data_IF_546341109322
#
_entry.id   IF_546341109322
#
_cell.length_a   1.000
_cell.length_b   1.000
_cell.length_c   1.000
_cell.angle_alpha   90.00
_cell.angle_beta   90.00
_cell.angle_gamma   90.00
#
_symmetry.space_group_name_H-M   'P 1'
#
loop_
_entity.id
_entity.type
_entity.pdbx_description
1 polymer ?
#
# COMPACT_ATOMS: atom_id res chain seq x y z
N UNK A 1 2.34 29.30 -7.63
CA UNK A 1 3.41 28.66 -9.10
C UNK A 1 3.21 30.40 -10.30
N UNK A 2 4.77 30.18 -9.82
CA UNK A 2 5.06 31.18 -11.14
C UNK A 2 6.18 30.58 -11.30
N UNK A 3 6.33 30.50 -13.05
CA UNK A 3 7.24 30.30 -13.84
C UNK A 3 8.77 31.46 -13.96
N UNK A 4 9.81 30.46 -13.92
CA UNK A 4 10.96 31.44 -14.03
C UNK A 4 10.97 31.42 -15.55
N UNK A 5 11.26 32.43 -16.90
CA UNK A 5 10.75 32.40 -18.14
C UNK A 5 12.24 32.40 -18.65
N UNK A 6 12.87 31.64 -18.94
CA UNK A 6 14.37 30.86 -19.50
C UNK A 6 14.04 29.65 -20.01
N UNK A 7 14.76 29.73 -21.84
CA UNK A 7 15.17 28.28 -22.45
C UNK A 7 14.07 27.70 -23.16
N UNK A 8 14.35 27.46 -24.28
CA UNK A 8 13.98 26.60 -25.63
C UNK A 8 12.96 26.14 -25.53
N UNK A 9 12.00 25.52 -26.71
CA UNK A 9 10.88 25.01 -27.14
C UNK A 9 11.42 23.23 -27.04
N UNK A 10 11.46 22.46 -26.44
CA UNK A 10 11.54 21.40 -26.72
C UNK A 10 10.52 20.45 -25.90
N UNK A 11 9.39 19.74 -26.90
CA UNK A 11 8.63 19.11 -26.10
C UNK A 11 8.37 17.72 -25.45
N UNK A 12 9.67 18.19 -24.16
CA UNK A 12 10.09 17.13 -23.15
C UNK A 12 9.28 17.89 -22.03
N UNK A 13 7.76 17.53 -21.85
CA UNK A 13 7.02 17.81 -20.62
C UNK A 13 7.74 16.89 -19.21
N UNK A 14 8.88 16.93 -19.00
CA UNK A 14 9.29 16.96 -17.24
C UNK A 14 9.34 18.21 -16.84
N UNK A 15 7.95 18.71 -16.51
CA UNK A 15 7.78 19.30 -15.65
C UNK A 15 8.85 18.72 -14.31
N UNK A 16 10.19 19.52 -14.11
CA UNK A 16 10.93 19.42 -12.87
C UNK A 16 10.33 19.23 -11.94
N UNK A 17 11.12 19.06 -10.88
CA UNK A 17 10.81 18.77 -9.23
C UNK A 17 9.85 20.00 -9.03
N UNK A 18 8.85 19.73 -8.81
CA UNK A 18 7.64 21.14 -8.49
C UNK A 18 7.67 21.28 -6.99
N UNK A 19 9.02 22.12 -6.93
CA UNK A 19 8.92 22.93 -4.92
C UNK A 19 7.70 23.31 -4.66
N UNK A 20 6.41 23.02 -3.86
CA UNK A 20 5.77 24.06 -3.75
C UNK A 20 6.12 24.51 -2.35
N UNK A 21 6.12 25.89 -2.90
CA UNK A 21 6.70 27.14 -1.82
C UNK A 21 5.40 27.47 -0.99
N UNK A 22 5.68 27.36 0.08
CA UNK A 22 4.49 28.27 1.23
C UNK A 22 4.19 29.80 1.76
N UNK A 23 3.52 30.49 1.27
CA UNK A 23 3.23 31.88 1.04
C UNK A 23 2.77 32.20 2.53
N UNK A 24 2.86 31.20 3.69
CA UNK A 24 2.47 31.82 5.03
C UNK A 24 3.48 30.91 5.38
N UNK A 25 4.35 31.86 6.10
CA UNK A 25 5.45 31.97 6.77
C UNK A 25 5.49 31.52 8.33
N UNK A 26 4.06 31.40 8.96
CA UNK A 26 3.80 31.08 9.94
C UNK A 26 3.97 29.91 10.45
N UNK A 27 4.62 28.23 9.75
CA UNK A 27 4.62 27.03 9.76
C UNK A 27 6.19 27.09 10.27
N UNK A 28 6.32 25.99 11.17
CA UNK A 28 7.34 25.85 12.07
C UNK A 28 8.03 24.22 10.73
N UNK A 29 9.59 24.48 10.72
CA UNK A 29 9.83 23.54 10.52
C UNK A 29 9.47 22.10 10.28
N UNK A 30 8.80 22.08 11.70
CA UNK A 30 8.35 20.28 12.19
C UNK A 30 7.22 20.09 11.91
N UNK A 31 6.43 21.30 11.57
CA UNK A 31 4.84 21.43 10.33
C UNK A 31 5.42 21.29 9.21
N UNK A 32 6.25 21.57 8.87
CA UNK A 32 6.45 21.88 7.28
C UNK A 32 7.22 19.78 6.78
N UNK A 33 7.87 19.44 7.89
CA UNK A 33 7.95 18.22 7.29
C UNK A 33 7.10 17.60 7.49
N UNK A 34 5.99 17.66 8.63
CA UNK A 34 5.26 16.65 8.43
C UNK A 34 4.21 16.81 7.52
N UNK A 35 3.94 17.90 6.73
CA UNK A 35 3.45 17.77 5.60
C UNK A 35 3.94 17.66 4.46
N UNK A 36 5.25 17.54 4.05
CA UNK A 36 6.09 16.60 3.24
C UNK A 36 6.06 15.39 3.05
N UNK A 37 6.02 14.77 4.72
CA UNK A 37 5.51 13.44 5.01
C UNK A 37 4.24 12.79 4.73
N UNK A 38 3.47 13.47 4.75
CA UNK A 38 1.87 13.64 4.77
C UNK A 38 1.63 13.34 3.00
N UNK A 39 2.23 14.61 2.35
CA UNK A 39 2.19 14.67 0.75
C UNK A 39 2.68 13.05 0.04
N UNK A 40 4.28 12.91 0.46
CA UNK A 40 4.71 11.89 -0.05
C UNK A 40 4.26 10.13 0.35
N UNK A 41 3.63 10.63 1.49
CA UNK A 41 2.65 8.96 2.01
C UNK A 41 1.48 8.99 1.21
N UNK A 42 0.72 10.21 0.82
CA UNK A 42 -0.40 10.32 -0.38
C UNK A 42 0.12 9.84 -1.91
N UNK A 43 1.35 10.38 -1.65
CA UNK A 43 1.92 9.73 -3.39
C UNK A 43 2.34 8.47 -3.45
N UNK A 44 2.91 7.88 -2.35
CA UNK A 44 3.00 6.47 -2.29
C UNK A 44 2.05 5.61 -2.22
N UNK A 45 0.53 5.61 -1.48
CA UNK A 45 -0.50 5.18 -2.06
C UNK A 45 -1.13 5.46 -3.33
N UNK A 46 -1.16 6.27 -4.06
CA UNK A 46 -1.96 6.48 -5.16
C UNK A 46 -1.16 5.80 -6.14
N UNK A 47 0.45 5.84 -5.69
CA UNK A 47 1.60 5.33 -7.00
C UNK A 47 1.20 3.97 -7.01
N UNK A 48 1.01 3.25 -5.64
CA UNK A 48 0.60 1.89 -5.71
C UNK A 48 -1.06 1.70 -6.52
N UNK A 49 -1.70 2.09 -5.94
CA UNK A 49 -2.88 1.86 -6.47
C UNK A 49 -3.35 2.22 -8.00
N UNK A 50 -2.66 3.12 -8.79
CA UNK A 50 -3.06 3.48 -9.99
C UNK A 50 -1.54 2.81 -10.93
N UNK A 51 -0.72 1.85 -10.35
CA UNK A 51 0.22 1.18 -10.99
C UNK A 51 -0.58 0.15 -10.87
N UNK A 52 -0.95 -0.67 -12.88
CA UNK A 52 -1.39 -1.90 -13.22
C UNK A 52 -0.87 -2.82 -12.93
N UNK A 53 -1.58 -3.91 -12.20
CA UNK A 53 -1.88 -5.11 -11.47
C UNK A 53 -1.17 -6.11 -12.11
N UNK A 54 -0.54 -6.17 -13.45
CA UNK A 54 0.19 -7.00 -14.10
C UNK A 54 1.44 -6.61 -13.57
N UNK A 55 1.78 -5.21 -13.16
CA UNK A 55 2.90 -4.84 -12.44
C UNK A 55 2.79 -4.81 -10.79
N UNK A 56 2.29 -4.61 -10.19
CA UNK A 56 1.55 -3.86 -9.22
C UNK A 56 0.71 -5.67 -8.65
N UNK A 57 1.57 -6.52 -8.65
CA UNK A 57 1.21 -8.13 -8.16
C UNK A 57 1.43 -7.88 -6.90
N UNK A 58 0.75 -8.54 -6.21
CA UNK A 58 1.20 -9.35 -4.44
C UNK A 58 2.57 -9.20 -4.05
N UNK A 59 3.17 -10.04 -5.35
CA UNK A 59 5.02 -9.68 -4.54
C UNK A 59 5.75 -8.04 -4.36
N UNK A 60 5.08 -7.92 -5.72
CA UNK A 60 5.49 -6.04 -6.10
C UNK A 60 5.07 -5.44 -4.65
N UNK A 61 3.95 -5.63 -4.32
CA UNK A 61 2.91 -5.06 -2.86
C UNK A 61 4.09 -5.35 -1.41
N UNK A 62 4.63 -6.62 -1.79
CA UNK A 62 5.32 -7.26 -0.63
C UNK A 62 6.65 -6.37 -0.66
N UNK A 63 7.45 -5.93 -2.06
CA UNK A 63 8.49 -5.22 -2.04
C UNK A 63 8.15 -4.06 -1.70
N UNK A 64 7.58 -3.36 -2.16
CA UNK A 64 6.98 -1.75 -1.94
C UNK A 64 6.70 -1.46 -0.23
N UNK A 65 6.59 -2.65 0.42
CA UNK A 65 6.24 -2.68 2.02
C UNK A 65 7.55 -2.85 3.05
N UNK A 66 8.56 -3.58 2.22
CA UNK A 66 9.69 -4.01 2.58
C UNK A 66 10.64 -2.64 2.17
N UNK A 67 10.54 -2.10 1.12
CA UNK A 67 11.26 -0.99 1.00
C UNK A 67 10.86 -0.30 2.12
N UNK A 68 9.50 0.61 2.25
CA UNK A 68 8.98 1.32 3.36
C UNK A 68 9.45 1.01 4.51
N UNK A 69 9.97 -0.25 4.87
CA UNK A 69 10.17 -0.65 6.67
C UNK A 69 11.56 -0.24 6.29
N UNK A 70 12.63 -0.51 5.41
CA UNK A 70 13.76 0.02 4.88
C UNK A 70 14.13 1.29 5.46
N UNK A 71 13.67 2.01 4.63
CA UNK A 71 13.39 3.80 4.32
C UNK A 71 13.15 3.98 5.92
N UNK A 72 12.27 3.75 6.98
CA UNK A 72 11.77 3.99 8.08
C UNK A 72 13.17 3.69 9.11
N UNK A 73 14.19 2.81 9.07
CA UNK A 73 14.89 2.11 9.71
C UNK A 73 14.11 0.87 10.47
N UNK A 74 12.88 -0.01 10.41
CA UNK A 74 12.54 -0.90 11.03
C UNK A 74 12.77 -2.40 10.60
N UNK A 75 12.43 -3.13 11.64
CA UNK A 75 12.60 -4.19 11.62
C UNK A 75 11.90 -4.95 10.27
N UNK A 76 12.63 -6.03 9.47
CA UNK A 76 12.01 -6.39 8.62
C UNK A 76 10.51 -7.11 8.87
N UNK A 77 9.23 -6.68 7.69
CA UNK A 77 8.38 -6.79 8.22
C UNK A 77 8.13 -8.48 8.28
N UNK A 78 7.11 -8.96 9.32
CA UNK A 78 6.31 -10.30 9.31
C UNK A 78 5.34 -10.83 7.93
N UNK A 79 6.01 -11.73 7.39
CA UNK A 79 5.50 -12.18 6.24
C UNK A 79 5.16 -13.68 5.88
N UNK A 80 3.81 -13.65 5.85
CA UNK A 80 3.31 -15.11 5.92
C UNK A 80 2.07 -15.48 4.67
N UNK A 81 2.77 -16.13 3.82
CA UNK A 81 2.23 -16.28 2.11
C UNK A 81 1.77 -18.00 1.79
N UNK A 82 1.00 -18.03 1.33
CA UNK A 82 1.24 -19.12 0.54
C UNK A 82 0.35 -20.28 0.78
N UNK A 83 0.54 -21.30 1.12
CA UNK A 83 0.30 -21.86 1.65
C UNK A 83 0.36 -22.55 3.41
N UNK A 84 1.18 -21.32 3.67
CA UNK A 84 1.23 -20.83 5.15
C UNK A 84 -0.05 -20.30 5.82
N UNK A 85 -0.42 -19.02 5.27
CA UNK A 85 -1.71 -18.70 5.34
C UNK A 85 -2.53 -19.75 5.75
N UNK A 86 -2.80 -20.89 5.08
CA UNK A 86 -3.69 -22.23 5.29
C UNK A 86 -3.24 -23.01 6.45
N UNK A 87 -1.89 -23.02 6.75
CA UNK A 87 -1.46 -23.91 7.91
C UNK A 87 -1.92 -23.31 9.16
N UNK A 88 -1.94 -21.96 9.46
CA UNK A 88 -1.97 -21.09 10.44
C UNK A 88 -3.46 -20.83 10.73
N UNK A 89 -4.28 -21.33 9.47
CA UNK A 89 -6.22 -21.08 10.05
C UNK A 89 -6.44 -19.58 9.58
N UNK A 90 -5.45 -18.98 8.44
CA UNK A 90 -6.32 -17.79 7.77
C UNK A 90 -6.93 -18.22 6.10
N UNK A 91 -7.51 -19.17 6.69
CA UNK A 91 -8.69 -19.56 5.43
C UNK A 91 -9.10 -18.51 4.06
N UNK A 92 -9.62 -17.35 4.95
CA UNK A 92 -10.54 -16.28 4.07
C UNK A 92 -9.08 -15.79 3.23
N UNK A 93 -8.17 -14.86 3.45
CA UNK A 93 -7.46 -14.61 2.83
C UNK A 93 -6.47 -15.47 1.90
N UNK A 94 -6.26 -16.92 2.46
CA UNK A 94 -5.71 -18.24 1.48
C UNK A 94 -6.72 -18.02 0.52
N UNK A 95 -7.92 -18.91 1.42
CA UNK A 95 -8.96 -18.94 -0.04
C UNK A 95 -9.75 -17.34 -0.82
N UNK A 96 -9.04 -15.89 -1.19
CA UNK A 96 -9.12 -15.41 -1.38
C UNK A 96 -8.14 -15.34 -2.96
N UNK A 97 -7.10 -15.68 -2.31
CA UNK A 97 -5.81 -15.58 -3.34
C UNK A 97 -5.59 -16.73 -3.97
N UNK A 98 -5.69 -18.36 -3.43
CA UNK A 98 -5.03 -19.28 -3.97
C UNK A 98 -5.43 -19.79 -5.25
N UNK A 99 -6.40 -19.14 -5.89
CA UNK A 99 -6.43 -19.11 -7.34
C UNK A 99 -5.52 -18.30 -8.41
N UNK A 100 -4.82 -17.40 -7.81
CA UNK A 100 -3.95 -16.52 -8.79
C UNK A 100 -2.58 -17.02 -8.93
N UNK A 101 -2.35 -16.30 -9.44
CA UNK A 101 -0.65 -16.70 -10.49
C UNK A 101 0.35 -16.33 -8.97
N UNK A 102 0.48 -14.85 -8.35
CA UNK A 102 0.96 -14.77 -6.99
C UNK A 102 0.19 -15.31 -5.72
N UNK A 103 0.84 -15.99 -5.20
CA UNK A 103 -0.12 -16.48 -4.28
C UNK A 103 -0.09 -15.26 -3.26
N UNK A 104 -1.50 -15.31 -2.58
CA UNK A 104 -1.64 -14.58 -1.63
C UNK A 104 -0.84 -14.17 -0.22
N UNK A 105 -0.68 -12.94 0.47
CA UNK A 105 -0.09 -12.83 1.42
C UNK A 105 -0.26 -12.18 2.67
N UNK A 106 0.04 -12.19 3.92
CA UNK A 106 -0.57 -11.24 4.95
C UNK A 106 1.41 -10.74 5.49
N UNK A 107 1.64 -9.23 5.22
CA UNK A 107 2.67 -8.73 5.39
C UNK A 107 2.21 -7.62 7.06
N UNK A 108 3.28 -7.89 7.75
CA UNK A 108 3.12 -6.82 9.07
C UNK A 108 4.32 -5.67 9.64
N UNK A 109 4.13 -4.84 9.20
CA UNK A 109 4.92 -3.76 9.37
C UNK A 109 5.06 -3.64 11.13
N UNK A 110 6.11 -3.44 11.70
CA UNK A 110 5.98 -2.72 12.94
C UNK A 110 6.74 -2.47 13.67
N UNK A 111 6.32 -0.77 14.82
CA UNK A 111 6.99 0.02 14.99
C UNK A 111 6.45 0.12 16.39
N UNK A 112 7.54 -0.13 17.50
CA UNK A 112 7.48 -0.64 18.61
C UNK A 112 8.52 0.25 19.67
N UNK A 113 7.95 1.22 19.89
CA UNK A 113 9.05 2.22 20.86
C UNK A 113 9.04 1.83 22.55
N UNK A 114 9.98 1.65 23.06
CA UNK A 114 10.43 0.62 24.63
C UNK A 114 9.09 1.22 25.29
N UNK A 115 8.33 2.50 25.28
CA UNK A 115 8.30 3.07 26.14
C UNK A 115 6.40 3.10 26.17
N UNK A 116 6.02 2.23 24.98
CA UNK A 116 4.86 2.27 24.62
C UNK A 116 4.07 1.26 25.56
N UNK A 117 3.06 2.27 25.88
CA UNK A 117 1.63 1.05 26.84
C UNK A 117 0.45 0.93 25.99
N UNK A 118 0.39 1.59 25.14
CA UNK A 118 -0.89 0.79 24.18
C UNK A 118 -0.03 0.94 22.14
N UNK A 119 -0.86 -0.11 22.15
CA UNK A 119 -0.31 -0.63 20.71
C UNK A 119 -1.83 -0.37 19.84
N UNK A 120 -1.29 0.07 18.98
CA UNK A 120 -3.13 -0.07 17.48
C UNK A 120 -2.40 -0.78 16.55
N UNK A 121 -3.37 -1.12 15.40
CA UNK A 121 -3.29 -1.50 14.72
C UNK A 121 -3.90 -1.51 13.61
N UNK A 122 -3.55 -0.79 12.20
CA UNK A 122 -4.22 -0.46 11.18
C UNK A 122 -3.76 -1.83 10.08
N UNK A 123 -5.05 -2.08 9.51
CA UNK A 123 -5.31 -3.39 9.19
C UNK A 123 -6.13 -2.83 7.54
N UNK A 124 -5.28 -3.33 5.86
CA UNK A 124 -5.66 -2.76 4.87
C UNK A 124 -5.68 -3.62 4.12
N UNK A 125 -7.34 -3.44 3.20
CA UNK A 125 -7.48 -4.85 2.20
C UNK A 125 -6.63 -4.55 1.59
N UNK A 126 -5.85 -4.86 0.76
CA UNK A 126 -4.87 -5.28 -0.52
C UNK A 126 -5.44 -6.54 -1.83
N UNK A 127 -6.55 -5.99 -2.34
CA UNK A 127 -6.71 -6.92 -3.19
C UNK A 127 -6.10 -6.45 -4.38
N UNK A 128 -5.25 -6.65 -5.07
CA UNK A 128 -4.24 -6.17 -6.49
C UNK A 128 -5.09 -5.82 -7.28
N UNK A 129 -6.13 -7.08 -7.59
CA UNK A 129 -6.70 -6.76 -8.92
C UNK A 129 -8.13 -7.80 -8.58
N UNK A 130 -8.69 -7.24 -8.72
CA UNK A 130 -10.39 -8.50 -8.36
C UNK A 130 -10.99 -8.38 -9.30
N UNK A 131 -11.09 -9.63 -10.15
CA UNK A 131 -12.19 -10.39 -11.13
C UNK A 131 -13.18 -10.43 -10.92
N UNK A 132 -13.85 -10.61 -9.43
CA UNK A 132 -14.80 -11.21 -8.91
C UNK A 132 -14.73 -13.12 -8.45
N UNK A 133 -13.73 -13.07 -8.56
CA UNK A 133 -13.58 -14.83 -8.86
C UNK A 133 -14.47 -15.43 -9.73
N UNK A 134 -14.92 -17.08 -9.01
CA UNK A 134 -16.10 -17.35 -9.85
C UNK A 134 -17.56 -16.62 -9.99
N UNK A 135 -17.68 -15.97 -9.12
CA UNK A 135 -18.69 -14.80 -9.61
C UNK A 135 -17.94 -13.36 -10.69
N UNK A 136 -17.87 -14.39 -11.33
CA UNK A 136 -16.96 -12.84 -11.54
C UNK A 136 -17.75 -11.59 -12.46
N UNK A 137 -16.95 -10.22 -12.41
CA UNK A 137 -17.35 -9.41 -12.53
C UNK A 137 -18.14 -9.03 -14.19
N UNK A 138 -19.35 -8.68 -13.81
CA UNK A 138 -19.99 -7.99 -15.55
C UNK A 138 -18.69 -6.94 -16.45
N UNK A 139 -18.53 -6.86 -17.22
CA UNK A 139 -17.46 -5.82 -18.03
C UNK A 139 -17.06 -4.67 -18.01
N UNK A 140 -18.20 -4.28 -17.51
CA UNK A 140 -17.84 -2.80 -16.74
C UNK A 140 -17.60 -2.86 -15.46
N UNK A 141 -17.38 -3.41 -14.70
CA UNK A 141 -17.77 -3.40 -12.99
C UNK A 141 -16.13 -4.05 -12.81
N UNK A 142 -15.86 -4.71 -13.95
CA UNK A 142 -14.07 -5.00 -13.39
C UNK A 142 -13.30 -3.81 -13.88
N UNK A 143 -14.22 -3.26 -14.57
CA UNK A 143 -12.59 -1.76 -14.79
C UNK A 143 -12.29 -0.55 -13.38
N UNK A 144 -11.27 -0.47 -13.65
CA UNK A 144 -11.15 0.33 -12.53
C UNK A 144 -10.01 -0.46 -11.22
N UNK A 145 -10.45 -2.00 -11.09
CA UNK A 145 -10.42 -2.59 -10.00
C UNK A 145 -9.17 -3.22 -9.80
N UNK A 146 -8.07 -2.09 -10.46
CA UNK A 146 -6.32 -1.83 -9.76
C UNK A 146 -6.50 -1.23 -8.44
N UNK A 147 -7.50 -0.59 -8.28
CA UNK A 147 -7.69 0.33 -6.85
C UNK A 147 -8.19 -0.16 -5.87
N UNK A 148 -8.37 -1.75 -6.02
CA UNK A 148 -9.27 -2.52 -4.90
C UNK A 148 -7.99 -2.60 -3.83
N UNK A 149 -6.72 -2.59 -4.10
CA UNK A 149 -5.67 -2.35 -2.59
C UNK A 149 -5.57 -1.04 -2.64
N UNK A 150 -6.13 -0.27 -2.88
CA UNK A 150 -6.52 1.09 -2.46
C UNK A 150 -6.02 1.45 -1.22
N UNK A 151 -6.77 0.63 -0.37
CA UNK A 151 -7.27 0.28 1.45
C UNK A 151 -5.66 -0.15 1.86
N UNK A 152 -5.11 -1.09 1.68
CA UNK A 152 -3.47 -1.45 1.94
C UNK A 152 -2.58 -0.19 1.51
N UNK A 153 -2.59 0.28 0.16
CA UNK A 153 -1.88 1.66 0.22
C UNK A 153 -1.74 2.95 0.79
N UNK A 154 -3.02 3.22 1.24
CA UNK A 154 -3.36 4.31 2.15
C UNK A 154 -2.75 3.72 3.83
N UNK A 155 -2.84 2.41 4.04
CA UNK A 155 -2.66 2.12 5.60
C UNK A 155 -0.94 2.26 5.48
N UNK A 156 -0.36 1.34 4.21
CA UNK A 156 1.27 1.88 4.05
C UNK A 156 2.03 3.47 4.28
N UNK A 157 1.06 4.27 3.16
CA UNK A 157 1.29 5.28 3.18
C UNK A 157 1.20 6.17 4.63
N UNK A 158 -0.03 5.94 5.10
CA UNK A 158 -0.43 6.16 6.79
C UNK A 158 0.35 6.01 8.28
N UNK A 159 1.08 4.72 7.49
CA UNK A 159 2.08 3.83 8.57
C UNK A 159 3.40 4.80 8.45
N UNK A 160 3.87 4.58 7.29
CA UNK A 160 5.19 5.52 6.96
C UNK A 160 5.08 6.95 7.88
N UNK A 161 4.12 7.87 7.12
CA UNK A 161 4.01 9.30 7.68
C UNK A 161 4.14 9.54 9.52
N UNK A 162 3.44 8.59 9.89
CA UNK A 162 2.87 8.25 11.49
C UNK A 162 4.20 7.63 12.45
N UNK A 163 5.01 6.77 11.58
CA UNK A 163 5.70 6.68 12.25
C UNK A 163 7.51 7.61 11.86
N UNK A 164 7.42 8.54 10.62
CA UNK A 164 8.43 9.41 10.93
C UNK A 164 8.20 10.59 11.85
N UNK A 165 7.11 10.94 12.68
CA UNK A 165 6.69 11.34 13.63
C UNK A 165 6.91 10.85 15.25
N UNK A 166 7.59 9.50 15.34
CA UNK A 166 8.45 8.64 16.49
C UNK A 166 7.14 8.76 17.56
N UNK A 167 6.00 8.77 16.98
CA UNK A 167 4.73 8.47 18.35
C UNK A 167 5.33 7.65 19.34
N UNK A 168 4.51 7.80 20.62
CA UNK A 168 4.84 6.93 21.72
C UNK A 168 4.30 5.83 22.07
N UNK A 169 3.23 5.74 20.97
CA UNK A 169 2.53 4.23 20.69
C UNK A 169 2.86 3.07 19.95
N UNK A 170 2.88 1.76 20.15
CA UNK A 170 3.21 0.64 19.00
C UNK A 170 2.52 0.88 18.23
N UNK A 171 2.54 0.58 17.11
CA UNK A 171 1.79 0.76 15.62
C UNK A 171 2.52 -0.30 14.71
N UNK A 172 1.11 -0.82 14.48
CA UNK A 172 1.36 -2.01 13.53
C UNK A 172 0.61 -1.54 12.20
N UNK A 173 0.83 -1.44 10.96
CA UNK A 173 0.45 -1.79 9.57
C UNK A 173 0.39 -3.22 9.61
N UNK A 174 -1.15 -3.89 9.12
CA UNK A 174 -1.26 -5.22 8.59
C UNK A 174 -1.99 -5.62 7.38
N UNK A 175 -1.45 -5.55 6.27
CA UNK A 175 -1.56 -5.39 4.50
C UNK A 175 -1.88 -6.55 4.42
N UNK A 176 -3.21 -7.13 4.09
CA UNK A 176 -4.39 -8.66 3.57
C UNK A 176 -3.85 -8.39 2.50
N UNK A 177 -2.92 -8.73 1.22
CA UNK A 177 -2.54 -8.54 -0.20
C UNK A 177 -3.14 -10.20 -0.90
N UNK A 178 -3.76 -10.05 -1.80
CA UNK A 178 -4.15 -11.14 -2.79
C UNK A 178 -4.66 -10.47 -3.56
N UNK A 179 -5.01 -11.90 -4.82
CA UNK A 179 -5.29 -11.27 -5.97
C UNK A 179 -6.70 -11.93 -6.23
N UNK A 180 -7.58 -11.70 -6.29
CA UNK A 180 -9.39 -12.37 -6.81
C UNK A 180 -9.28 -12.78 -7.99
N UNK A 181 -8.54 -14.08 -8.16
CA UNK A 181 -8.30 -14.53 -9.71
C UNK A 181 -9.67 -15.84 -10.37
N UNK A 182 -9.84 -15.59 -11.47
CA UNK A 182 -10.48 -17.11 -11.93
C UNK A 182 -9.59 -18.04 -11.91
N UNK A 183 -10.07 -19.42 -11.51
CA UNK A 183 -9.15 -20.57 -11.89
C UNK A 183 -9.68 -21.48 -11.18
N UNK A 184 -9.09 -23.06 -11.61
CA UNK A 184 -9.45 -24.00 -11.40
C UNK A 184 -9.70 -24.70 -9.52
N UNK A 185 -9.07 -23.65 -8.60
CA UNK A 185 -8.49 -23.40 -7.49
C UNK A 185 -9.26 -22.49 -7.10
N UNK A 186 -10.52 -21.45 -7.48
CA UNK A 186 -11.01 -20.54 -7.00
C UNK A 186 -12.15 -21.02 -6.22
N UNK A 187 -12.28 -20.41 -5.06
CA UNK A 187 -13.25 -20.24 -4.27
C UNK A 187 -14.75 -19.81 -4.81
N UNK A 188 -15.72 -20.67 -4.05
CA UNK A 188 -16.84 -20.88 -5.18
C UNK A 188 -17.92 -20.66 -3.82
N UNK A 189 -19.16 -19.84 -4.33
CA UNK A 189 -20.33 -19.76 -3.94
C UNK A 189 -20.88 -20.88 -2.99
N UNK A 190 -21.00 -20.59 -1.73
CA UNK A 190 -21.13 -22.17 -0.66
C UNK A 190 -19.95 -22.27 -0.50
N UNK A 191 -18.73 -22.95 -0.59
CA UNK A 191 -17.23 -22.97 -0.09
C UNK A 191 -17.51 -22.73 1.42
N UNK A 192 -17.36 -23.42 2.21
CA UNK A 192 -17.33 -23.28 3.82
C UNK A 192 -15.58 -22.94 3.90
#
# INVERSE_FOLDING_TARGET
VRRTPDGDGSDDDDDGPVDPYLLDNTLSSEDLATLQDAADATRLAARIADTPANIMNVDKFIEEACQVAKDLELAEPTIIRGEELRARGMGGLYGVGRAAACPPALVALHYRPAAATRTVAWVGKGIVYDTGGLSIKARTSMVGMKGDCAGAAAVLGAFAAAVRARPSIALHAVLCLAENAVGPLATRSASP
#
